data_IF_200293543598
#
_entry.id   IF_200293543598
#
_cell.length_a   1.000
_cell.length_b   1.000
_cell.length_c   1.000
_cell.angle_alpha   90.00
_cell.angle_beta   90.00
_cell.angle_gamma   90.00
#
_symmetry.space_group_name_H-M   'P 1'
#
loop_
_entity.id
_entity.type
_entity.pdbx_description
1 polymer ?
#
# COMPACT_ATOMS: atom_id res chain seq x y z
N UNK A 1 18.16 -27.87 0.78
CA UNK A 1 18.20 -26.80 0.36
C UNK A 1 17.07 -25.90 0.60
N UNK A 2 17.71 -24.72 1.18
CA UNK A 2 16.57 -23.60 1.13
C UNK A 2 16.42 -23.12 0.28
N UNK A 3 14.90 -22.84 -0.13
CA UNK A 3 14.42 -21.85 -1.05
C UNK A 3 14.74 -20.90 -1.24
N UNK A 4 15.47 -19.81 -2.05
CA UNK A 4 15.25 -18.82 -1.72
C UNK A 4 14.19 -17.79 -1.18
N UNK A 5 13.81 -17.13 -0.40
CA UNK A 5 12.46 -16.08 -0.44
C UNK A 5 11.90 -15.63 -1.42
N UNK A 6 10.38 -15.50 -1.39
CA UNK A 6 9.76 -15.56 -2.52
C UNK A 6 10.06 -14.19 -2.69
N UNK A 7 9.93 -13.57 -3.73
CA UNK A 7 10.20 -12.17 -4.70
C UNK A 7 8.97 -11.92 -4.43
N UNK A 8 8.81 -10.77 -3.54
CA UNK A 8 7.94 -9.89 -4.21
C UNK A 8 7.31 -9.43 -5.79
N UNK A 9 6.40 -9.96 -6.59
CA UNK A 9 6.14 -9.31 -7.70
C UNK A 9 4.89 -9.27 -7.70
N UNK A 10 4.92 -7.63 -8.43
CA UNK A 10 3.14 -6.98 -9.03
C UNK A 10 3.27 -6.25 -10.32
N UNK A 11 2.50 -6.84 -10.75
CA UNK A 11 2.00 -6.49 -12.45
C UNK A 11 0.41 -5.91 -12.11
N UNK A 12 0.45 -4.97 -13.54
CA UNK A 12 -0.62 -4.72 -13.26
C UNK A 12 -1.35 -4.06 -14.95
N UNK A 13 -2.62 -4.29 -15.66
CA UNK A 13 -2.72 -3.71 -16.26
C UNK A 13 -2.09 -2.75 -17.10
N UNK A 14 -1.96 -2.66 -18.63
CA UNK A 14 -0.93 -1.41 -19.56
C UNK A 14 -1.83 -0.39 -19.09
N UNK A 15 -2.98 -0.11 -19.06
CA UNK A 15 -3.93 1.11 -18.80
C UNK A 15 -3.90 1.40 -17.22
N UNK A 16 -4.23 0.47 -16.38
CA UNK A 16 -4.34 0.56 -14.53
C UNK A 16 -3.52 1.75 -14.14
N UNK A 17 -2.18 2.50 -14.16
CA UNK A 17 -1.97 3.36 -14.08
C UNK A 17 -2.28 4.93 -14.08
N UNK A 18 -2.59 4.83 -15.74
CA UNK A 18 -3.44 6.14 -16.32
C UNK A 18 -4.90 6.04 -15.86
N UNK A 19 -5.71 4.72 -15.69
CA UNK A 19 -7.00 4.85 -14.97
C UNK A 19 -6.97 5.16 -13.83
N UNK A 20 -5.76 4.79 -12.58
CA UNK A 20 -5.85 5.48 -11.37
C UNK A 20 -5.62 6.76 -10.99
N UNK A 21 -4.91 7.11 -12.21
CA UNK A 21 -4.51 9.05 -11.97
C UNK A 21 -6.18 9.73 -12.37
N UNK A 22 -6.57 9.19 -13.56
CA UNK A 22 -7.89 9.79 -14.08
C UNK A 22 -9.05 9.38 -12.62
N UNK A 23 -8.98 8.53 -12.15
CA UNK A 23 -9.66 8.28 -10.93
C UNK A 23 -9.85 9.45 -9.62
N UNK A 24 -8.41 9.93 -9.63
CA UNK A 24 -7.77 10.37 -8.54
C UNK A 24 -7.58 9.29 -7.69
N UNK A 25 -7.38 8.12 -7.39
CA UNK A 25 -7.41 7.22 -6.29
C UNK A 25 -6.36 6.66 -6.20
N UNK A 26 -5.99 5.98 -4.87
CA UNK A 26 -4.84 5.12 -4.25
C UNK A 26 -5.78 3.89 -3.70
N UNK A 27 -5.10 2.93 -3.82
CA UNK A 27 -5.55 1.49 -3.60
C UNK A 27 -4.49 1.67 -2.33
N UNK A 28 -4.88 0.74 -1.09
CA UNK A 28 -4.56 0.40 0.18
C UNK A 28 -4.95 -0.96 0.16
N UNK A 29 -4.65 -2.50 0.48
CA UNK A 29 -4.89 -3.65 0.71
C UNK A 29 -3.87 -4.67 1.33
N UNK A 30 -4.33 -5.77 1.94
CA UNK A 30 -3.32 -6.40 2.53
C UNK A 30 -3.73 -8.00 2.17
N UNK A 31 -2.52 -8.54 2.18
CA UNK A 31 -2.74 -10.08 1.59
C UNK A 31 -2.56 -10.89 2.97
N UNK A 32 -3.58 -11.86 3.75
CA UNK A 32 -3.69 -12.34 4.41
C UNK A 32 -2.25 -13.66 5.02
N UNK A 33 -1.94 -14.40 4.15
CA UNK A 33 -1.06 -15.22 4.09
C UNK A 33 0.68 -14.30 3.90
N UNK A 34 0.62 -13.37 3.07
CA UNK A 34 1.68 -13.45 2.90
C UNK A 34 2.17 -12.23 3.91
N UNK A 35 1.05 -11.86 4.73
CA UNK A 35 1.66 -10.82 5.55
C UNK A 35 1.84 -9.18 4.92
N UNK A 36 1.47 -8.77 3.95
CA UNK A 36 1.74 -7.72 3.48
C UNK A 36 0.89 -6.73 3.27
N UNK A 37 0.87 -5.54 3.87
CA UNK A 37 0.35 -4.39 3.32
C UNK A 37 1.33 -3.50 2.53
N UNK A 38 0.05 -3.26 1.42
CA UNK A 38 0.41 -2.41 -0.06
C UNK A 38 -0.54 -1.53 -0.48
N UNK A 39 0.43 -0.72 -0.33
CA UNK A 39 -0.40 1.10 -1.22
C UNK A 39 0.08 0.92 -2.80
N UNK A 40 -0.98 1.12 -3.55
CA UNK A 40 -0.56 1.71 -4.64
C UNK A 40 -1.41 3.00 -4.71
N UNK A 41 -0.24 4.08 -5.69
CA UNK A 41 -0.46 5.66 -5.97
C UNK A 41 0.25 5.47 -7.47
N UNK A 42 -0.16 6.67 -7.74
CA UNK A 42 0.73 7.26 -9.51
C UNK A 42 1.51 8.31 -8.76
N UNK A 43 2.56 7.83 -9.39
CA UNK A 43 4.37 9.17 -9.41
C UNK A 43 4.03 10.27 -9.82
N UNK A 44 4.65 11.08 -9.91
CA UNK A 44 4.72 12.14 -10.71
C UNK A 44 5.08 12.10 -12.10
N UNK A 45 5.52 10.53 -12.44
CA UNK A 45 6.16 10.27 -13.67
C UNK A 45 4.63 9.53 -14.53
N UNK A 46 3.90 9.80 -13.60
CA UNK A 46 2.39 8.74 -13.93
C UNK A 46 2.46 6.94 -13.62
N UNK A 47 3.53 6.56 -13.28
CA UNK A 47 4.10 5.39 -13.33
C UNK A 47 3.41 4.93 -11.74
N UNK A 48 3.10 3.57 -11.67
CA UNK A 48 2.52 3.08 -10.31
C UNK A 48 3.89 3.37 -9.13
N UNK A 49 3.43 4.47 -7.95
CA UNK A 49 3.85 4.32 -6.85
C UNK A 49 3.63 2.80 -6.28
N UNK A 50 4.73 2.13 -5.64
CA UNK A 50 4.24 0.96 -4.83
C UNK A 50 4.94 0.75 -3.95
N UNK A 51 4.45 0.29 -2.59
CA UNK A 51 5.06 0.42 -0.86
C UNK A 51 4.60 -0.37 -0.41
N UNK A 52 5.72 -1.44 0.32
CA UNK A 52 4.75 -2.71 0.64
C UNK A 52 5.79 -2.32 2.21
N UNK A 53 4.79 -3.13 2.94
CA UNK A 53 5.34 -3.40 4.49
C UNK A 53 5.33 -4.70 4.94
N UNK A 54 5.64 -5.63 5.94
CA UNK A 54 5.25 -6.80 6.18
C UNK A 54 4.76 -6.91 7.65
N UNK A 55 4.11 -7.48 7.92
CA UNK A 55 3.48 -7.38 9.60
C UNK A 55 2.99 -9.01 9.65
N UNK A 56 2.76 -9.39 10.97
CA UNK A 56 2.58 -10.87 11.35
C UNK A 56 0.79 -10.86 10.99
N UNK A 57 0.57 -11.34 10.06
CA UNK A 57 -0.98 -11.50 9.53
C UNK A 57 -1.73 -10.62 9.55
N UNK A 58 -1.89 -9.47 8.10
CA UNK A 58 -2.44 -8.23 8.30
C UNK A 58 -4.01 -8.76 8.07
N UNK A 59 -4.76 -8.51 8.56
CA UNK A 59 -6.25 -8.97 8.61
C UNK A 59 -7.05 -8.26 8.01
N UNK A 60 -7.58 -6.94 8.45
CA UNK A 60 -8.52 -5.59 8.41
C UNK A 60 -7.82 -4.29 8.03
N UNK A 61 -8.28 -3.54 7.39
CA UNK A 61 -8.38 -2.25 7.00
C UNK A 61 -9.55 -1.45 7.22
N UNK A 62 -9.25 -0.08 8.36
CA UNK A 62 -10.02 1.19 8.16
C UNK A 62 -9.72 2.78 8.02
N UNK A 63 -9.94 2.75 6.78
CA UNK A 63 -9.85 4.01 6.40
C UNK A 63 -10.69 5.19 7.44
N UNK A 64 -10.49 5.93 7.88
CA UNK A 64 -10.91 7.30 9.13
C UNK A 64 -10.21 8.55 8.62
N UNK A 65 -10.65 9.26 7.93
CA UNK A 65 -10.06 10.63 7.69
C UNK A 65 -8.30 10.45 6.67
N UNK A 66 -7.27 11.44 7.65
CA UNK A 66 -6.33 11.30 7.28
C UNK A 66 -5.33 9.67 7.97
N UNK A 67 -6.26 8.88 8.56
CA UNK A 67 -5.42 7.79 9.29
C UNK A 67 -5.90 6.31 8.94
N UNK A 68 -5.46 5.63 8.47
CA UNK A 68 -5.99 4.16 7.78
C UNK A 68 -5.17 3.40 9.52
N UNK A 69 -6.34 2.66 9.53
CA UNK A 69 -6.30 1.00 10.67
C UNK A 69 -5.81 -0.09 10.41
N UNK A 70 -5.32 -0.46 11.02
CA UNK A 70 -4.74 -2.22 10.66
C UNK A 70 -4.56 -3.22 11.67
N UNK A 71 -5.49 -3.77 11.26
CA UNK A 71 -5.75 -4.99 12.64
C UNK A 71 -4.38 -6.22 11.86
N UNK A 72 -3.51 -6.29 12.99
CA UNK A 72 -2.43 -7.91 12.74
C UNK A 72 -3.09 -8.82 13.58
N UNK A 73 -2.25 -9.56 13.67
CA UNK A 73 -2.87 -10.84 14.73
C UNK A 73 -2.21 -10.53 16.07
N UNK A 74 -1.86 -10.03 16.61
CA UNK A 74 -1.51 -9.42 18.21
C UNK A 74 -1.60 -7.90 17.99
N UNK A 75 -1.81 -7.12 17.23
CA UNK A 75 -1.54 -5.80 17.15
C UNK A 75 -2.41 -4.66 16.48
N UNK A 76 -2.85 -3.90 16.79
CA UNK A 76 -3.59 -2.43 15.72
C UNK A 76 -2.53 -1.44 15.59
N UNK A 77 -2.10 -1.19 14.32
CA UNK A 77 -1.44 -0.44 13.66
C UNK A 77 -2.44 1.05 13.29
N UNK A 78 -2.15 2.03 13.96
CA UNK A 78 -2.84 3.14 13.35
C UNK A 78 -1.46 4.07 12.60
N UNK A 79 -1.62 4.09 11.49
CA UNK A 79 -0.58 5.03 10.48
C UNK A 79 -1.66 6.30 10.64
N UNK A 80 -0.68 7.59 9.96
CA UNK A 80 -1.08 8.96 10.09
C UNK A 80 -0.66 9.42 9.32
N UNK A 81 -0.89 10.36 8.27
CA UNK A 81 -0.07 11.11 7.64
C UNK A 81 0.46 12.12 8.19
N UNK A 82 2.05 12.36 8.28
CA UNK A 82 2.72 13.07 8.22
C UNK A 82 2.94 14.42 7.61
N UNK A 83 2.85 14.26 6.61
CA UNK A 83 3.13 15.71 5.43
C UNK A 83 1.92 16.79 6.27
N UNK A 84 2.30 17.87 6.11
CA UNK A 84 1.88 19.35 6.49
C UNK A 84 0.73 19.55 4.83
N UNK A 85 -0.39 19.84 5.49
CA UNK A 85 -1.33 20.38 3.96
C UNK A 85 -0.61 20.83 3.07
N UNK A 86 -0.72 20.17 1.50
CA UNK A 86 -0.22 20.78 0.72
C UNK A 86 1.25 19.81 0.55
N UNK A 87 1.84 19.52 0.96
CA UNK A 87 3.47 18.88 1.41
C UNK A 87 3.14 17.45 0.65
N UNK A 88 3.55 17.26 -0.39
CA UNK A 88 4.12 16.09 -1.66
C UNK A 88 5.19 14.97 -0.51
N UNK A 89 4.86 13.97 -0.67
CA UNK A 89 6.28 12.50 -0.34
C UNK A 89 7.17 13.18 -1.09
N UNK A 90 8.76 13.29 -0.75
CA UNK A 90 9.26 12.90 -1.93
C UNK A 90 9.86 11.49 -2.18
N UNK A 91 9.64 10.61 -3.22
CA UNK A 91 9.56 9.73 -3.83
C UNK A 91 10.61 9.57 -4.05
#
# INVERSE_FOLDING_TARGET
MTQPPAKFELTSSRQFPAWLAEQNASLAFTTYQAGKLIFIGTGQDGRLSIFERTFNRCMGLHAAGDTLWMGTLYQLWKFRNTLEPGQLAGG
#
